data_IF_490130789310
#
_entry.id   IF_490130789310
#
_cell.length_a   1.000
_cell.length_b   1.000
_cell.length_c   1.000
_cell.angle_alpha   90.00
_cell.angle_beta   90.00
_cell.angle_gamma   90.00
#
_symmetry.space_group_name_H-M   'P 1'
#
loop_
_entity.id
_entity.type
_entity.pdbx_description
1 polymer ?
#
# COMPACT_ATOMS: atom_id res chain seq x y z
N UNK A 1 -30.89 -12.53 -28.85
CA UNK A 1 -31.41 -12.14 -27.54
C UNK A 1 -31.10 -10.37 -27.36
N UNK A 2 -31.64 -9.47 -27.23
CA UNK A 2 -31.49 -8.60 -26.41
C UNK A 2 -30.77 -8.91 -25.00
N UNK A 3 -29.61 -8.75 -24.10
CA UNK A 3 -28.89 -8.88 -23.04
C UNK A 3 -29.74 -8.06 -22.19
N UNK A 4 -30.61 -8.68 -21.25
CA UNK A 4 -31.04 -8.11 -20.24
C UNK A 4 -30.02 -6.93 -19.29
N UNK A 5 -30.54 -5.76 -19.19
CA UNK A 5 -29.82 -4.61 -19.12
C UNK A 5 -29.92 -4.65 -17.23
N UNK A 6 -29.75 -5.72 -16.75
CA UNK A 6 -29.68 -5.38 -15.56
C UNK A 6 -28.19 -5.16 -14.46
N UNK A 7 -28.37 -5.04 -13.06
CA UNK A 7 -27.61 -5.19 -12.38
C UNK A 7 -27.01 -6.31 -12.48
N UNK A 8 -27.71 -7.53 -11.97
CA UNK A 8 -27.41 -8.69 -12.11
C UNK A 8 -26.25 -9.59 -13.05
N UNK A 9 -27.19 -8.87 -14.41
CA UNK A 9 -26.47 -9.60 -15.77
C UNK A 9 -25.03 -8.63 -15.90
N UNK A 10 -24.72 -7.01 -15.73
CA UNK A 10 -23.61 -6.79 -15.75
C UNK A 10 -23.11 -6.82 -14.89
N UNK A 11 -23.00 -7.49 -13.48
CA UNK A 11 -22.23 -8.13 -12.44
C UNK A 11 -21.89 -9.60 -12.99
N UNK A 12 -22.80 -10.60 -13.15
CA UNK A 12 -22.62 -11.75 -13.77
C UNK A 12 -21.50 -11.74 -14.89
N UNK A 13 -21.34 -10.75 -15.85
CA UNK A 13 -20.65 -10.74 -17.33
C UNK A 13 -19.18 -10.26 -16.51
N UNK A 14 -19.08 -9.10 -16.20
CA UNK A 14 -18.00 -8.59 -15.06
C UNK A 14 -16.92 -9.89 -14.72
N UNK A 15 -18.24 -10.62 -13.69
CA UNK A 15 -17.10 -11.85 -12.75
C UNK A 15 -17.28 -13.06 -13.73
N UNK A 16 -17.40 -13.26 -14.55
CA UNK A 16 -17.24 -14.10 -15.53
C UNK A 16 -16.11 -13.68 -16.57
N UNK A 17 -16.03 -12.90 -16.74
CA UNK A 17 -14.91 -11.80 -17.48
C UNK A 17 -13.47 -11.90 -16.14
N UNK A 18 -13.54 -11.65 -15.30
CA UNK A 18 -12.78 -11.22 -14.46
C UNK A 18 -11.90 -12.70 -14.05
N UNK A 19 -12.96 -13.74 -13.92
CA UNK A 19 -12.44 -15.09 -13.63
C UNK A 19 -11.73 -15.46 -15.00
N UNK A 20 -12.33 -15.44 -15.74
CA UNK A 20 -11.49 -15.85 -17.22
C UNK A 20 -10.36 -15.27 -17.24
N UNK A 21 -9.95 -13.70 -17.65
CA UNK A 21 -8.42 -13.40 -17.25
C UNK A 21 -7.84 -13.58 -16.48
N UNK A 22 -8.43 -13.85 -15.29
CA UNK A 22 -7.56 -13.83 -13.55
C UNK A 22 -6.61 -15.76 -14.16
N UNK A 23 -7.82 -16.54 -14.57
CA UNK A 23 -7.18 -18.04 -14.40
C UNK A 23 -6.27 -18.21 -15.62
N UNK A 24 -6.78 -17.74 -16.96
CA UNK A 24 -5.46 -17.38 -17.71
C UNK A 24 -3.82 -16.79 -17.47
N UNK A 25 -4.21 -15.92 -17.15
CA UNK A 25 -2.81 -15.18 -15.71
C UNK A 25 -2.45 -16.07 -15.16
N UNK A 26 -2.99 -16.79 -14.31
CA UNK A 26 -2.65 -17.81 -13.59
C UNK A 26 -1.90 -19.15 -14.28
N UNK A 27 -2.40 -19.79 -15.23
CA UNK A 27 -2.28 -21.01 -16.45
C UNK A 27 -0.74 -20.13 -16.91
N UNK A 28 -1.00 -19.43 -16.97
CA UNK A 28 0.27 -18.63 -17.63
C UNK A 28 1.23 -18.35 -16.98
N UNK A 29 1.14 -17.68 -15.60
CA UNK A 29 2.00 -17.48 -14.87
C UNK A 29 2.56 -18.81 -14.31
N UNK A 30 2.16 -19.82 -14.15
CA UNK A 30 2.49 -20.97 -13.41
C UNK A 30 3.29 -21.67 -14.06
N UNK A 31 2.60 -21.80 -15.38
CA UNK A 31 3.14 -22.90 -16.15
C UNK A 31 4.88 -21.94 -16.70
N UNK A 32 4.67 -20.89 -16.79
CA UNK A 32 6.74 -20.07 -16.94
C UNK A 32 6.81 -19.60 -16.26
N UNK A 33 6.24 -19.81 -14.81
CA UNK A 33 7.07 -19.45 -13.38
C UNK A 33 7.51 -17.55 -13.30
N UNK A 34 6.21 -17.40 -13.76
CA UNK A 34 6.36 -15.90 -14.05
C UNK A 34 5.26 -14.88 -13.49
N UNK A 35 5.66 -13.84 -12.80
CA UNK A 35 4.76 -13.23 -12.33
C UNK A 35 4.32 -11.70 -13.56
N UNK A 36 5.12 -11.73 -14.27
CA UNK A 36 5.40 -10.27 -15.37
C UNK A 36 4.44 -9.65 -15.59
N UNK A 37 3.33 -10.60 -16.17
CA UNK A 37 1.57 -9.97 -16.22
C UNK A 37 1.02 -9.76 -15.20
N UNK A 38 1.37 -10.16 -13.81
CA UNK A 38 -0.03 -10.27 -12.90
C UNK A 38 -0.26 -8.44 -12.99
N UNK A 39 0.64 -7.46 -12.26
CA UNK A 39 0.45 -6.29 -12.27
C UNK A 39 -0.62 -5.46 -13.81
N UNK A 40 -0.18 -6.36 -15.01
CA UNK A 40 -0.63 -5.76 -16.03
C UNK A 40 -2.08 -6.34 -16.19
N UNK A 41 -2.26 -8.10 -15.52
CA UNK A 41 -3.69 -7.75 -16.44
C UNK A 41 -4.55 -7.76 -15.05
N UNK A 42 -4.04 -7.23 -13.91
CA UNK A 42 -5.49 -6.43 -12.61
C UNK A 42 -5.60 -5.30 -13.67
N UNK A 43 -4.81 -4.51 -13.91
CA UNK A 43 -4.78 -3.21 -14.92
C UNK A 43 -6.24 -3.72 -16.16
N UNK A 44 -5.69 -4.35 -16.96
CA UNK A 44 -6.25 -4.70 -18.42
C UNK A 44 -7.63 -5.31 -17.58
N UNK A 45 -8.00 -6.15 -16.95
CA UNK A 45 -9.34 -6.56 -16.57
C UNK A 45 -10.11 -5.73 -15.60
N UNK A 46 -9.54 -4.62 -15.42
CA UNK A 46 -10.01 -2.84 -14.86
C UNK A 46 -10.59 -2.68 -15.76
N UNK A 47 -9.94 -2.08 -16.82
CA UNK A 47 -10.35 -1.48 -18.24
C UNK A 47 -11.47 -2.17 -18.77
N UNK A 48 -11.67 -3.65 -18.97
CA UNK A 48 -12.23 -4.20 -19.62
C UNK A 48 -13.87 -4.05 -19.19
N UNK A 49 -13.84 -3.35 -17.81
CA UNK A 49 -15.62 -3.56 -17.17
C UNK A 49 -16.20 -1.88 -17.82
N UNK A 50 -15.31 -1.23 -18.57
CA UNK A 50 -15.35 0.35 -18.97
C UNK A 50 -16.14 -0.11 -20.82
N UNK A 51 -15.40 -0.63 -21.49
CA UNK A 51 -15.44 -1.76 -22.28
C UNK A 51 -16.72 -2.47 -22.17
N UNK A 52 -17.09 -3.15 -21.55
CA UNK A 52 -18.33 -4.28 -21.35
C UNK A 52 -19.63 -3.00 -21.08
N UNK A 53 -18.93 -1.60 -20.13
CA UNK A 53 -20.41 -0.89 -20.04
C UNK A 53 -20.47 -0.14 -21.55
N UNK A 54 -19.56 0.00 -22.22
CA UNK A 54 -20.08 0.71 -23.84
C UNK A 54 -20.95 -0.60 -24.43
N UNK A 55 -20.29 -2.03 -24.49
CA UNK A 55 -20.96 -2.91 -24.91
C UNK A 55 -22.64 -3.17 -24.46
N UNK A 56 -22.60 -3.28 -23.43
CA UNK A 56 -23.90 -3.27 -22.41
C UNK A 56 -24.93 -2.52 -23.35
N UNK A 57 -24.73 -1.43 -23.17
CA UNK A 57 -25.25 0.19 -23.46
C UNK A 57 -25.29 0.66 -24.74
N UNK A 58 -24.27 0.57 -24.84
CA UNK A 58 -24.04 0.96 -26.83
C UNK A 58 -24.50 2.43 -26.63
N UNK A 59 -25.66 3.65 -27.37
CA UNK A 59 -25.86 4.53 -27.38
C UNK A 59 -26.16 5.25 -26.03
N UNK A 60 -26.81 4.68 -25.35
CA UNK A 60 -27.64 4.66 -23.89
C UNK A 60 -26.99 5.13 -22.83
N UNK A 61 -24.74 4.75 -22.80
CA UNK A 61 -24.34 5.16 -21.72
C UNK A 61 -24.01 6.83 -21.92
N UNK A 62 -24.04 7.55 -23.26
CA UNK A 62 -23.86 8.81 -23.94
C UNK A 62 -25.17 9.87 -23.56
N UNK A 63 -26.44 9.28 -22.85
CA UNK A 63 -27.24 9.44 -22.45
C UNK A 63 -27.45 9.82 -21.05
N UNK A 64 -26.68 9.08 -20.32
CA UNK A 64 -26.26 9.41 -18.59
C UNK A 64 -25.45 9.55 -18.20
N UNK A 65 -24.83 11.11 -18.18
CA UNK A 65 -23.88 11.86 -17.81
C UNK A 65 -23.11 11.62 -16.20
N UNK A 66 -24.02 10.71 -15.39
CA UNK A 66 -23.40 10.23 -13.93
C UNK A 66 -22.70 8.76 -14.59
N UNK A 67 -23.29 7.66 -15.33
CA UNK A 67 -22.54 6.40 -16.17
C UNK A 67 -21.09 7.12 -16.93
N UNK A 68 -21.07 8.07 -17.60
CA UNK A 68 -20.24 8.82 -18.69
C UNK A 68 -18.76 9.27 -17.53
N UNK A 69 -19.42 9.63 -16.56
CA UNK A 69 -18.31 10.45 -15.62
C UNK A 69 -17.58 9.53 -15.09
N UNK A 70 -18.28 8.23 -13.90
CA UNK A 70 -17.43 7.27 -13.66
C UNK A 70 -16.98 6.30 -14.61
N UNK A 71 -17.06 6.29 -15.85
CA UNK A 71 -16.65 5.25 -16.33
C UNK A 71 -15.47 5.80 -17.19
N UNK A 72 -15.71 7.23 -17.31
CA UNK A 72 -14.52 7.80 -18.19
C UNK A 72 -13.06 7.98 -16.85
N UNK A 73 -13.96 8.41 -15.80
CA UNK A 73 -12.74 8.70 -14.74
C UNK A 73 -11.91 7.22 -13.72
N UNK A 74 -12.82 6.50 -13.95
CA UNK A 74 -11.77 4.89 -13.59
C UNK A 74 -11.49 4.52 -14.68
N UNK A 75 -11.68 4.55 -16.13
CA UNK A 75 -10.61 4.34 -17.22
C UNK A 75 -9.46 5.01 -17.15
N UNK A 76 -9.52 6.70 -16.75
CA UNK A 76 -8.08 6.91 -16.63
C UNK A 76 -7.57 6.53 -14.94
N UNK A 77 -7.97 6.73 -13.92
CA UNK A 77 -7.56 6.22 -12.60
C UNK A 77 -6.69 4.75 -13.32
N UNK A 78 -7.51 3.48 -14.23
CA UNK A 78 -7.26 2.37 -13.91
C UNK A 78 -5.89 2.36 -15.28
N UNK A 79 -6.12 3.12 -16.29
CA UNK A 79 -4.85 3.31 -17.47
C UNK A 79 -3.57 4.12 -16.58
N UNK A 80 -3.76 5.05 -15.66
CA UNK A 80 -2.76 6.00 -14.78
C UNK A 80 -2.11 4.35 -13.98
N UNK A 81 -2.87 4.02 -13.49
CA UNK A 81 -2.03 2.49 -12.65
C UNK A 81 -1.67 1.13 -13.25
N UNK A 82 -2.08 0.66 -14.39
CA UNK A 82 -1.15 0.23 -15.29
C UNK A 82 -0.24 0.38 -15.75
N UNK A 83 -0.10 1.74 -16.24
CA UNK A 83 1.34 2.67 -16.93
C UNK A 83 2.28 2.83 -16.08
N UNK A 84 1.89 3.16 -14.70
CA UNK A 84 2.80 3.29 -13.91
C UNK A 84 3.46 2.19 -13.17
N UNK A 85 2.37 1.26 -13.09
CA UNK A 85 2.73 -0.49 -12.88
C UNK A 85 3.90 -1.07 -13.67
N UNK A 86 3.81 -0.93 -15.23
CA UNK A 86 4.23 -1.15 -16.29
C UNK A 86 5.29 -0.76 -15.96
N UNK A 87 5.57 0.46 -16.07
CA UNK A 87 6.80 1.39 -15.96
C UNK A 87 7.81 0.78 -14.85
N UNK A 88 7.16 0.72 -13.40
CA UNK A 88 7.89 0.44 -12.71
C UNK A 88 8.63 -0.93 -12.49
N UNK A 89 7.85 -1.95 -13.02
CA UNK A 89 7.87 -3.50 -12.93
C UNK A 89 9.46 -3.60 -14.07
N UNK A 90 9.37 -2.72 -15.37
CA UNK A 90 10.71 -2.93 -16.41
C UNK A 90 11.60 -1.94 -15.49
N UNK A 91 11.71 -1.15 -14.77
CA UNK A 91 12.91 -0.55 -14.48
C UNK A 91 13.38 -1.38 -13.11
N UNK A 92 12.71 -2.22 -12.29
CA UNK A 92 12.63 -3.17 -11.49
C UNK A 92 13.56 -4.43 -12.04
N UNK A 93 12.90 -5.14 -12.51
CA UNK A 93 13.28 -6.28 -13.46
C UNK A 93 12.47 -7.18 -12.35
N UNK A 94 10.89 -6.72 -12.22
CA UNK A 94 9.77 -7.88 -11.56
C UNK A 94 9.44 -7.62 -10.12
N UNK A 95 9.45 -8.43 -9.50
CA UNK A 95 8.94 -8.16 -7.79
C UNK A 95 8.84 -9.47 -7.49
N UNK A 96 10.16 -9.83 -6.87
CA UNK A 96 10.71 -11.07 -5.73
C UNK A 96 9.79 -11.16 -4.69
N UNK A 97 8.68 -10.93 -4.21
CA UNK A 97 7.90 -11.16 -3.61
C UNK A 97 7.34 -12.40 -4.32
N UNK A 98 7.24 -12.36 -5.31
CA UNK A 98 6.46 -13.67 -6.18
C UNK A 98 7.41 -14.85 -5.75
N UNK A 99 8.76 -14.77 -5.93
CA UNK A 99 10.08 -15.91 -5.96
C UNK A 99 9.45 -16.80 -5.07
N UNK A 100 8.69 -16.47 -4.03
CA UNK A 100 8.45 -17.58 -3.21
C UNK A 100 7.23 -18.22 -3.33
N UNK A 101 6.52 -17.77 -4.15
CA UNK A 101 4.99 -18.18 -4.67
C UNK A 101 4.43 -18.91 -5.51
N UNK A 102 5.09 -18.55 -6.52
CA UNK A 102 5.30 -19.06 -8.02
C UNK A 102 5.35 -20.65 -7.99
N UNK A 103 6.01 -21.15 -7.13
CA UNK A 103 6.31 -23.08 -7.24
C UNK A 103 5.51 -23.73 -6.39
N UNK A 104 4.56 -22.80 -5.70
CA UNK A 104 3.46 -23.79 -5.27
C UNK A 104 1.81 -23.51 -5.42
N UNK A 105 1.57 -24.33 -6.21
CA UNK A 105 0.01 -24.09 -6.94
C UNK A 105 -0.90 -23.65 -6.57
N UNK A 106 -1.16 -24.22 -5.10
CA UNK A 106 -2.37 -23.40 -4.36
C UNK A 106 -2.07 -21.95 -3.91
N UNK A 107 -0.75 -21.62 -3.29
CA UNK A 107 -0.17 -20.69 -2.83
C UNK A 107 -0.73 -19.37 -4.19
N UNK A 108 0.06 -19.73 -5.13
CA UNK A 108 0.02 -19.07 -6.46
C UNK A 108 -1.79 -18.73 -7.31
N UNK A 109 -2.19 -19.95 -7.14
CA UNK A 109 -3.72 -19.67 -7.41
C UNK A 109 -4.61 -18.58 -6.34
N UNK A 110 -4.08 -19.03 -5.00
CA UNK A 110 -4.87 -18.11 -3.80
C UNK A 110 -4.37 -16.33 -4.47
N UNK A 111 -3.29 -15.85 -5.25
CA UNK A 111 -2.44 -15.14 -5.17
C UNK A 111 -3.20 -14.00 -6.45
N UNK A 112 -3.59 -14.97 -7.74
CA UNK A 112 -4.59 -14.62 -8.79
C UNK A 112 -6.24 -14.61 -8.12
N UNK A 113 -6.76 -15.50 -7.29
CA UNK A 113 -7.86 -15.72 -6.83
C UNK A 113 -8.05 -14.51 -5.88
N UNK A 114 -6.95 -13.93 -5.40
CA UNK A 114 -7.26 -12.43 -4.41
C UNK A 114 -6.78 -11.19 -5.26
N UNK A 115 -6.41 -11.01 -6.29
CA UNK A 115 -6.70 -10.56 -7.24
C UNK A 115 -7.87 -10.23 -8.56
N UNK A 116 -8.45 -11.32 -8.76
CA UNK A 116 -9.58 -11.35 -9.02
C UNK A 116 -10.77 -10.54 -8.16
N UNK A 117 -10.87 -11.33 -6.82
CA UNK A 117 -11.46 -10.32 -5.64
C UNK A 117 -11.61 -8.98 -5.77
N UNK A 118 -10.01 -8.51 -5.57
CA UNK A 118 -9.58 -7.03 -5.70
C UNK A 118 -10.01 -6.26 -6.69
N UNK A 119 -9.99 -6.77 -7.99
CA UNK A 119 -10.62 -6.09 -9.01
C UNK A 119 -11.54 -5.56 -9.48
N UNK A 120 -12.58 -7.00 -8.79
CA UNK A 120 -14.22 -6.91 -9.12
C UNK A 120 -14.73 -6.00 -8.27
N UNK A 121 -14.24 -6.09 -6.69
CA UNK A 121 -14.93 -5.58 -5.83
C UNK A 121 -14.28 -4.19 -5.87
N UNK A 122 -13.12 -3.31 -6.13
CA UNK A 122 -12.83 -2.41 -6.67
C UNK A 122 -13.48 -1.45 -7.95
N UNK A 123 -14.30 -2.36 -8.92
CA UNK A 123 -15.11 -2.09 -9.80
C UNK A 123 -16.11 -1.78 -9.36
N UNK A 124 -17.04 -2.07 -8.27
CA UNK A 124 -18.36 -2.30 -7.81
C UNK A 124 -19.06 -0.78 -8.41
N UNK A 125 -18.17 0.50 -7.79
CA UNK A 125 -19.19 1.21 -8.25
C UNK A 125 -19.32 1.23 -9.78
N UNK A 126 -18.41 1.19 -10.54
CA UNK A 126 -18.82 1.36 -11.85
C UNK A 126 -19.79 0.74 -12.52
N UNK A 127 -19.53 -0.73 -12.46
CA UNK A 127 -20.77 -2.04 -12.80
C UNK A 127 -21.95 -1.80 -11.94
N UNK A 128 -21.88 -1.53 -10.83
CA UNK A 128 -23.62 -1.39 -10.40
C UNK A 128 -24.08 0.07 -11.19
N UNK A 129 -23.46 0.92 -11.12
CA UNK A 129 -23.99 2.26 -12.17
C UNK A 129 -24.87 1.83 -13.88
N UNK A 130 -23.86 1.31 -14.00
CA UNK A 130 -24.00 0.60 -15.36
C UNK A 130 -25.02 -0.09 -15.60
N UNK A 131 -25.23 -1.12 -14.60
CA UNK A 131 -26.38 -2.08 -14.63
C UNK A 131 -28.37 -1.18 -14.55
N UNK A 132 -27.77 0.50 -14.10
CA UNK A 132 -28.59 1.06 -14.15
C UNK A 132 -29.38 1.74 -15.41
N UNK A 133 -31.10 1.31 -15.65
CA UNK A 133 -31.40 1.94 -16.59
C UNK A 133 -32.01 3.48 -16.34
N UNK A 134 -32.75 3.62 -15.03
CA UNK A 134 -33.23 5.19 -15.06
C UNK A 134 -32.64 5.61 -15.06
N UNK A 135 -32.59 6.69 -15.79
CA UNK A 135 -31.64 8.11 -15.72
C UNK A 135 -32.18 9.36 -14.81
N UNK A 136 -30.65 9.28 -13.83
CA UNK A 136 -31.41 9.59 -12.76
C UNK A 136 -30.35 11.15 -12.79
N UNK A 137 -30.71 12.57 -12.70
CA UNK A 137 -29.79 13.65 -13.11
C UNK A 137 -29.16 13.84 -11.94
N UNK A 138 -28.07 14.22 -12.23
CA UNK A 138 -27.07 15.13 -11.49
C UNK A 138 -27.24 15.73 -10.34
N UNK A 139 -26.71 15.36 -9.17
CA UNK A 139 -26.93 16.53 -8.31
C UNK A 139 -25.46 17.21 -7.78
N UNK A 140 -25.76 18.56 -6.93
CA UNK A 140 -24.62 18.75 -6.40
C UNK A 140 -23.69 17.98 -5.54
N UNK A 141 -23.84 17.37 -5.14
CA UNK A 141 -23.24 16.08 -4.01
C UNK A 141 -22.48 15.17 -5.22
N UNK A 142 -22.96 15.00 -6.44
CA UNK A 142 -22.49 14.33 -7.94
C UNK A 142 -21.41 14.92 -8.41
N UNK A 143 -21.12 16.28 -8.40
CA UNK A 143 -20.31 17.60 -9.13
C UNK A 143 -19.14 17.31 -7.77
N UNK A 144 -19.39 17.12 -6.26
CA UNK A 144 -18.71 17.17 -5.52
C UNK A 144 -17.87 16.06 -5.59
N UNK A 145 -18.29 15.18 -5.81
CA UNK A 145 -17.61 13.46 -5.89
C UNK A 145 -17.27 12.95 -7.17
N UNK A 146 -17.48 14.25 -8.34
CA UNK A 146 -16.24 14.12 -9.60
C UNK A 146 -15.09 14.80 -9.65
N UNK A 147 -15.20 15.88 -8.84
CA UNK A 147 -14.37 16.63 -8.48
C UNK A 147 -13.31 16.17 -7.45
N UNK A 148 -13.82 15.75 -6.45
CA UNK A 148 -13.12 14.93 -5.20
C UNK A 148 -12.46 13.79 -5.83
N UNK A 149 -12.83 13.12 -6.81
CA UNK A 149 -11.96 11.80 -7.33
C UNK A 149 -11.14 12.50 -8.12
N UNK A 150 -11.63 13.64 -9.33
CA UNK A 150 -10.39 13.74 -9.84
C UNK A 150 -9.28 14.20 -9.06
N UNK A 151 -9.13 15.16 -8.09
CA UNK A 151 -8.01 15.78 -7.48
C UNK A 151 -7.58 14.30 -6.84
N UNK A 152 -8.33 13.27 -6.15
CA UNK A 152 -7.76 12.29 -5.91
C UNK A 152 -6.74 11.53 -6.60
N UNK A 153 -7.32 11.27 -8.11
CA UNK A 153 -6.34 10.75 -9.20
C UNK A 153 -4.95 11.79 -9.12
N UNK A 154 -4.96 12.87 -9.22
CA UNK A 154 -3.80 13.89 -9.35
C UNK A 154 -3.26 14.06 -8.28
N UNK A 155 -3.37 13.76 -7.25
CA UNK A 155 -2.97 13.66 -6.07
C UNK A 155 -2.13 12.38 -6.19
N UNK A 156 -2.81 11.12 -6.41
CA UNK A 156 -2.26 9.76 -6.80
C UNK A 156 -0.92 10.08 -7.73
N UNK A 157 -1.53 10.42 -9.04
CA UNK A 157 -0.61 10.81 -10.20
C UNK A 157 0.46 11.74 -10.03
N UNK A 158 0.43 12.94 -9.38
CA UNK A 158 1.72 13.75 -8.92
C UNK A 158 2.98 13.02 -7.90
N UNK A 159 2.21 12.36 -6.67
CA UNK A 159 2.99 11.64 -5.58
C UNK A 159 3.72 10.50 -6.78
N UNK A 160 3.16 9.69 -7.14
CA UNK A 160 3.89 8.55 -7.84
C UNK A 160 5.11 9.60 -8.82
N UNK A 161 4.66 10.03 -9.57
CA UNK A 161 5.70 10.85 -10.43
C UNK A 161 6.70 11.78 -9.62
N UNK A 162 6.54 11.87 -8.30
CA UNK A 162 7.40 12.70 -7.45
C UNK A 162 8.96 11.96 -6.85
N UNK A 163 7.86 10.64 -6.14
CA UNK A 163 8.61 9.47 -5.48
C UNK A 163 9.40 8.76 -6.44
N UNK A 164 9.16 8.66 -7.63
CA UNK A 164 9.76 8.36 -9.20
C UNK A 164 10.94 9.04 -9.47
N UNK A 165 10.92 10.29 -9.59
CA UNK A 165 12.02 11.16 -9.97
C UNK A 165 13.40 10.94 -8.75
N UNK A 166 12.15 10.88 -7.42
CA UNK A 166 13.44 11.03 -6.38
C UNK A 166 14.04 9.92 -6.38
N UNK A 167 13.56 8.63 -6.57
CA UNK A 167 14.44 7.61 -6.54
C UNK A 167 15.61 7.66 -7.71
N UNK A 168 14.94 7.89 -8.76
CA UNK A 168 15.94 8.14 -10.00
C UNK A 168 16.96 9.08 -9.95
N UNK A 169 17.03 10.26 -9.08
CA UNK A 169 17.66 10.75 -8.55
C UNK A 169 18.73 10.36 -7.53
N UNK A 170 18.57 9.08 -7.66
CA UNK A 170 19.62 8.28 -6.50
C UNK A 170 19.62 8.22 -4.72
N UNK A 171 17.92 8.63 -4.36
CA UNK A 171 17.28 9.33 -3.59
C UNK A 171 18.22 10.35 -2.33
N UNK A 172 18.83 11.37 -2.92
CA UNK A 172 18.93 12.37 -2.46
C UNK A 172 18.53 12.62 -0.61
N UNK A 173 19.05 12.89 0.29
CA UNK A 173 18.02 13.05 1.50
C UNK A 173 17.64 11.82 2.22
N UNK A 174 17.69 11.36 1.75
CA UNK A 174 17.39 9.97 2.41
C UNK A 174 15.69 9.25 2.33
N UNK A 175 15.11 9.97 2.71
CA UNK A 175 13.47 10.38 2.19
C UNK A 175 13.09 11.20 1.12
N UNK A 176 12.33 10.98 0.89
CA UNK A 176 11.24 11.58 -0.10
C UNK A 176 10.42 12.91 1.02
N UNK A 177 10.50 14.09 0.86
CA UNK A 177 9.98 15.09 1.54
C UNK A 177 9.42 16.53 0.44
N UNK A 178 9.33 15.71 -0.70
CA UNK A 178 9.40 16.96 -1.89
C UNK A 178 7.57 16.98 -2.37
N UNK A 179 7.65 17.67 -2.29
CA UNK A 179 5.36 18.00 -2.78
C UNK A 179 4.85 17.79 -2.14
N UNK A 180 3.83 17.15 -2.30
CA UNK A 180 2.85 16.21 -1.76
C UNK A 180 3.34 15.70 -0.12
N UNK A 181 4.50 15.10 -0.44
CA UNK A 181 5.56 13.81 0.15
C UNK A 181 6.19 14.98 1.54
N UNK A 182 5.58 16.21 1.34
CA UNK A 182 5.97 17.13 2.16
C UNK A 182 4.75 17.13 3.42
N UNK A 183 3.64 17.24 3.00
CA UNK A 183 2.54 17.47 3.63
C UNK A 183 1.66 16.23 4.26
N UNK A 184 1.95 14.69 3.91
CA UNK A 184 1.70 13.34 4.27
C UNK A 184 2.54 12.06 3.90
N UNK A 185 3.15 11.24 4.60
CA UNK A 185 3.67 10.60 4.19
C UNK A 185 3.09 9.30 3.37
N UNK A 186 2.02 9.17 2.86
CA UNK A 186 1.15 8.83 1.34
C UNK A 186 0.14 8.68 1.22
N UNK A 187 0.55 10.14 0.40
CA UNK A 187 0.01 10.96 -0.17
C UNK A 187 -0.77 10.40 -1.32
N UNK A 188 -0.05 9.33 -2.11
CA UNK A 188 -1.07 8.22 -3.29
C UNK A 188 -2.12 7.81 -2.69
N UNK A 189 -1.84 7.28 -1.52
CA UNK A 189 -2.98 5.91 -0.92
C UNK A 189 -4.08 7.23 -0.48
N UNK A 190 -3.99 8.50 0.07
CA UNK A 190 -5.00 9.46 0.15
C UNK A 190 -5.81 9.37 -0.98
N UNK A 191 -4.69 9.53 -2.56
CA UNK A 191 -5.59 9.91 -3.81
C UNK A 191 -6.19 8.65 -4.16
N UNK A 192 -5.79 7.67 -3.77
CA UNK A 192 -6.63 6.42 -4.35
C UNK A 192 -7.73 6.23 -2.82
N UNK A 193 -7.47 6.53 -1.82
CA UNK A 193 -9.05 5.95 -0.80
C UNK A 193 -9.78 6.81 -1.42
N UNK A 194 -9.96 8.13 -1.80
CA UNK A 194 -10.66 9.29 -1.92
C UNK A 194 -10.86 9.45 -3.13
N UNK A 195 -10.29 8.59 -4.34
CA UNK A 195 -11.53 8.27 -5.54
C UNK A 195 -12.30 7.29 -4.85
N UNK A 196 -11.76 6.07 -4.48
CA UNK A 196 -13.60 5.08 -4.27
C UNK A 196 -14.25 5.27 -3.56
N UNK A 197 -13.93 6.32 -2.28
CA UNK A 197 -15.26 6.98 -1.69
C UNK A 197 -15.82 7.75 -2.83
N UNK A 198 -15.51 8.34 -3.18
CA UNK A 198 -15.96 9.41 -4.45
C UNK A 198 -16.90 8.58 -5.28
N UNK A 199 -16.28 7.37 -5.83
CA UNK A 199 -16.82 7.03 -7.30
C UNK A 199 -18.19 5.88 -6.28
N UNK A 200 -18.16 5.29 -4.66
CA UNK A 200 -19.64 5.45 -4.27
C UNK A 200 -20.01 6.18 -3.89
N UNK A 201 -19.86 7.43 -3.66
CA UNK A 201 -20.49 8.55 -3.23
C UNK A 201 -21.89 8.88 -5.02
N UNK A 202 -20.37 8.66 -6.09
CA UNK A 202 -22.08 8.45 -7.11
C UNK A 202 -23.23 7.49 -6.97
N UNK A 203 -23.23 6.60 -6.51
CA UNK A 203 -24.57 5.51 -6.30
C UNK A 203 -25.24 5.86 -5.18
N UNK A 204 -24.89 7.26 -4.24
CA UNK A 204 -26.12 7.55 -3.54
C UNK A 204 -27.42 8.07 -3.94
N UNK A 205 -26.95 8.86 -4.52
CA UNK A 205 -28.35 9.13 -5.40
C UNK A 205 -29.24 8.24 -5.93
N UNK A 206 -28.61 7.04 -7.12
CA UNK A 206 -29.27 6.27 -7.21
C UNK A 206 -30.16 5.44 -6.38
N UNK A 207 -29.56 5.20 -5.48
CA UNK A 207 -30.04 4.85 -3.82
C UNK A 207 -31.81 4.62 -3.47
N UNK A 208 -32.07 5.95 -3.93
CA UNK A 208 -33.41 6.22 -3.54
C UNK A 208 -34.17 6.46 -4.90
N UNK A 209 -34.13 5.41 -5.84
CA UNK A 209 -34.58 4.63 -7.06
C UNK A 209 -35.79 3.95 -7.01
N UNK A 210 -35.27 3.21 -6.00
CA UNK A 210 -35.94 1.22 -5.88
C UNK A 210 -35.35 0.79 -5.29
N UNK A 211 -36.23 -0.32 -4.24
CA UNK A 211 -35.40 -1.01 -3.00
C UNK A 211 -34.23 -1.88 -4.01
N UNK A 212 -34.55 -2.26 -4.75
CA UNK A 212 -33.47 -3.46 -5.79
C UNK A 212 -32.18 -2.69 -5.91
N UNK A 213 -32.33 -1.47 -6.47
CA UNK A 213 -31.52 -0.56 -6.46
C UNK A 213 -30.20 -0.19 -5.69
N UNK A 214 -30.80 -0.14 -4.28
CA UNK A 214 -30.89 0.35 -2.79
C UNK A 214 -29.65 -0.72 -2.38
N UNK A 215 -29.92 -1.86 -2.52
CA UNK A 215 -29.70 -2.64 -2.59
C UNK A 215 -27.89 -3.07 -2.82
N UNK A 216 -28.19 -2.75 -4.49
CA UNK A 216 -26.66 -2.99 -4.94
C UNK A 216 -25.97 -1.61 -4.66
N UNK A 217 -26.10 -0.45 -5.07
CA UNK A 217 -25.65 0.70 -4.55
C UNK A 217 -25.31 0.80 -3.43
N UNK A 218 -25.86 -0.19 -2.30
CA UNK A 218 -25.33 0.18 -0.82
C UNK A 218 -24.07 -1.09 -0.80
N UNK A 219 -24.38 -2.19 -1.50
CA UNK A 219 -23.33 -2.81 -1.39
C UNK A 219 -21.80 -2.35 -2.08
N UNK A 220 -21.66 -1.56 -3.26
CA UNK A 220 -21.00 -0.79 -3.76
C UNK A 220 -19.80 -0.19 -2.90
N UNK A 221 -20.06 -0.06 -1.81
CA UNK A 221 -19.34 0.59 -0.42
C UNK A 221 -17.86 -0.11 -0.21
N UNK A 222 -18.29 -1.52 -0.55
CA UNK A 222 -17.10 -2.43 -0.50
C UNK A 222 -15.97 -1.82 -1.56
N UNK A 223 -15.89 -1.28 -2.56
CA UNK A 223 -14.83 -0.79 -3.22
C UNK A 223 -14.73 0.18 -1.97
N UNK A 224 -14.25 1.27 -1.49
CA UNK A 224 -13.74 1.70 -0.58
C UNK A 224 -14.14 1.22 0.50
N UNK A 225 -13.86 0.68 1.16
CA UNK A 225 -14.31 0.02 2.45
C UNK A 225 -12.44 -1.32 1.99
N UNK A 226 -13.00 -1.90 1.07
CA UNK A 226 -11.48 -2.94 1.06
C UNK A 226 -10.59 -2.12 0.63
N UNK A 227 -10.53 -1.25 -0.38
CA UNK A 227 -9.47 -0.43 -0.23
C UNK A 227 -8.81 0.53 0.45
N UNK A 228 -9.89 0.64 1.25
CA UNK A 228 -9.11 1.93 2.64
C UNK A 228 -8.39 0.38 3.50
N UNK A 229 -9.21 -0.96 3.78
CA UNK A 229 -8.80 -1.97 4.45
C UNK A 229 -7.51 -2.24 4.10
N UNK A 230 -7.04 -2.52 3.42
CA UNK A 230 -5.66 -2.96 2.62
C UNK A 230 -4.89 -2.13 2.72
N UNK A 231 -4.92 -0.58 2.10
CA UNK A 231 -4.13 0.67 2.50
C UNK A 231 -3.98 1.06 3.76
N UNK A 232 -4.78 0.92 4.83
CA UNK A 232 -4.43 1.27 6.26
C UNK A 232 -4.13 -0.28 7.38
N UNK A 233 -4.27 -1.26 6.27
CA UNK A 233 -4.45 -2.24 7.33
C UNK A 233 -2.98 -3.63 7.19
N UNK A 234 -3.69 -3.79 5.64
CA UNK A 234 -3.28 -5.26 5.31
C UNK A 234 -1.62 -5.35 4.75
N UNK A 235 -1.77 -4.46 3.49
CA UNK A 235 -0.67 -4.45 2.54
C UNK A 235 0.04 -2.85 1.88
N UNK A 236 -0.46 -2.09 2.90
CA UNK A 236 -0.31 -0.75 2.33
C UNK A 236 0.76 -0.19 3.62
N UNK A 237 0.33 0.61 4.63
CA UNK A 237 0.84 1.82 5.50
C UNK A 237 1.48 0.55 6.43
N UNK A 238 1.10 -0.72 7.32
CA UNK A 238 1.71 -1.31 7.77
C UNK A 238 3.44 -1.92 7.03
N UNK A 239 3.46 -2.22 5.83
CA UNK A 239 4.45 -2.91 5.16
C UNK A 239 5.24 -2.24 4.70
N UNK A 240 4.73 -0.35 4.21
CA UNK A 240 5.64 0.71 3.83
C UNK A 240 6.13 1.57 5.12
N UNK A 241 5.52 1.54 6.21
CA UNK A 241 6.10 2.34 7.77
C UNK A 241 7.16 1.17 8.36
N UNK A 242 7.07 1.39 9.76
CA UNK A 242 7.74 0.81 10.62
C UNK A 242 9.43 0.05 10.04
N UNK A 243 9.25 -1.33 9.98
CA UNK A 243 10.29 -2.01 9.95
C UNK A 243 11.24 -1.95 8.63
N UNK A 244 10.00 -1.30 7.54
CA UNK A 244 10.36 -1.28 6.03
C UNK A 244 11.39 -0.17 6.06
N UNK A 245 11.60 0.70 6.97
CA UNK A 245 11.86 2.23 7.27
C UNK A 245 13.07 2.30 8.62
N UNK A 246 13.57 0.86 8.88
CA UNK A 246 14.16 1.00 10.12
C UNK A 246 15.75 1.18 9.77
N UNK A 247 16.25 1.70 8.15
CA UNK A 247 17.31 2.35 7.85
C UNK A 247 17.05 3.86 8.53
N UNK A 248 16.04 4.40 8.58
CA UNK A 248 15.79 5.50 9.00
C UNK A 248 15.65 5.80 10.66
N UNK A 249 15.88 5.25 11.38
CA UNK A 249 15.78 5.00 12.53
C UNK A 249 16.84 4.42 13.66
N UNK A 250 17.84 3.83 12.77
CA UNK A 250 19.23 3.27 13.14
C UNK A 250 19.97 3.88 12.07
N UNK A 251 19.85 5.12 11.24
CA UNK A 251 21.36 5.44 10.41
C UNK A 251 21.49 6.55 10.28
N UNK A 252 22.44 7.00 9.67
CA UNK A 252 22.48 8.63 9.88
C UNK A 252 21.12 9.41 9.58
N UNK A 253 20.23 9.47 8.95
CA UNK A 253 19.00 10.40 8.84
C UNK A 253 18.08 9.99 10.32
N UNK A 254 18.62 9.67 11.30
CA UNK A 254 16.79 9.29 12.52
C UNK A 254 17.10 10.65 12.44
N UNK A 255 17.90 11.50 13.23
CA UNK A 255 17.36 12.72 13.68
C UNK A 255 16.19 13.67 12.61
N UNK A 256 16.21 13.62 11.25
CA UNK A 256 15.95 13.94 10.59
C UNK A 256 14.67 13.29 10.08
N UNK A 257 14.46 12.22 9.90
CA UNK A 257 13.50 11.71 9.76
C UNK A 257 12.45 11.30 11.02
N UNK A 258 12.73 11.58 12.58
CA UNK A 258 11.83 11.28 13.27
C UNK A 258 11.09 12.64 13.17
N UNK A 259 11.65 14.38 13.34
CA UNK A 259 11.34 15.28 12.79
C UNK A 259 10.22 15.65 12.21
N UNK A 260 10.57 14.69 10.51
CA UNK A 260 10.00 14.76 9.67
C UNK A 260 8.36 13.80 10.07
N UNK A 261 8.28 12.71 10.60
CA UNK A 261 7.43 11.86 11.16
C UNK A 261 6.76 12.76 12.26
N UNK A 262 6.96 13.44 13.39
CA UNK A 262 6.56 14.42 14.18
C UNK A 262 5.20 15.39 13.36
N UNK A 263 6.10 15.66 11.97
CA UNK A 263 5.06 16.95 11.72
C UNK A 263 4.35 16.50 10.16
N UNK A 264 4.26 15.39 10.29
CA UNK A 264 3.60 14.89 8.68
C UNK A 264 2.77 13.76 9.03
N UNK A 265 1.45 14.13 8.64
CA UNK A 265 0.32 13.14 8.82
C UNK A 265 0.72 12.01 7.67
N UNK A 266 0.19 10.55 8.39
CA UNK A 266 0.61 9.39 7.38
C UNK A 266 -0.15 9.51 6.87
N UNK A 267 -1.25 9.86 6.32
CA UNK A 267 -2.53 9.83 5.24
C UNK A 267 -2.96 11.13 4.58
N UNK A 268 -3.59 11.79 5.81
CA UNK A 268 -4.25 13.11 4.99
C UNK A 268 -3.05 14.01 4.86
N UNK A 269 -2.93 14.95 3.66
CA UNK A 269 -2.14 16.19 3.22
C UNK A 269 -2.32 17.19 3.90
N UNK A 270 -1.71 17.86 4.75
CA UNK A 270 -2.27 18.72 6.10
C UNK A 270 -0.38 19.83 6.18
N UNK A 271 -0.94 21.25 6.61
CA UNK A 271 0.39 21.83 7.06
C UNK A 271 0.89 21.69 7.86
N UNK A 272 2.30 21.19 7.93
CA UNK A 272 3.27 20.26 8.86
C UNK A 272 3.13 21.36 10.16
N UNK A 273 2.88 22.68 9.89
CA UNK A 273 3.04 23.40 11.29
C UNK A 273 1.61 23.17 12.42
N UNK A 274 0.57 23.01 11.75
CA UNK A 274 -0.36 22.51 12.00
C UNK A 274 -0.52 20.83 12.36
N UNK A 275 -0.32 20.48 11.79
CA UNK A 275 -0.22 18.70 12.35
C UNK A 275 0.63 18.71 13.31
N UNK A 276 2.43 19.19 13.33
CA UNK A 276 3.45 19.04 14.37
C UNK A 276 2.19 19.49 15.89
N UNK A 277 1.62 20.61 15.98
CA UNK A 277 1.17 21.06 17.10
C UNK A 277 -0.28 20.26 17.35
N UNK A 278 -0.69 19.27 16.97
CA UNK A 278 -2.03 18.82 17.21
C UNK A 278 -1.22 17.23 18.52
N UNK A 279 -1.68 17.42 19.78
CA UNK A 279 -1.99 16.32 20.34
C UNK A 279 -1.97 15.18 19.90
N UNK A 280 -1.37 14.05 20.23
CA UNK A 280 -1.33 12.34 19.72
C UNK A 280 -2.50 11.67 19.49
N UNK A 281 -3.54 12.02 20.61
CA UNK A 281 -4.51 11.63 20.39
C UNK A 281 -5.38 12.11 19.27
N UNK A 282 -5.66 13.19 19.33
CA UNK A 282 -5.60 13.86 17.78
C UNK A 282 -5.05 13.29 16.76
N UNK A 283 -4.66 12.93 16.47
CA UNK A 283 -3.03 12.66 15.42
C UNK A 283 -3.65 11.28 15.11
N UNK A 284 -3.91 10.65 16.42
CA UNK A 284 -4.50 8.91 16.68
C UNK A 284 -5.35 8.44 15.98
N UNK A 285 -6.78 9.72 16.34
CA UNK A 285 -8.20 9.28 16.02
C UNK A 285 -8.56 10.19 14.53
N UNK A 286 -8.14 11.32 14.20
CA UNK A 286 -8.21 12.09 13.04
C UNK A 286 -7.42 11.72 11.89
N UNK A 287 -6.34 11.10 12.03
CA UNK A 287 -5.23 11.21 10.98
C UNK A 287 -4.71 9.96 11.01
N UNK A 288 -5.17 9.23 12.03
CA UNK A 288 -4.93 7.32 11.54
C UNK A 288 -3.28 7.54 12.03
N UNK A 289 -2.59 8.01 13.14
CA UNK A 289 -1.14 7.80 13.57
C UNK A 289 -1.31 6.41 14.11
N UNK A 290 -1.64 5.60 13.97
CA UNK A 290 -1.59 4.46 14.25
C UNK A 290 -0.48 3.80 15.35
N UNK A 291 -0.23 3.18 16.51
CA UNK A 291 0.86 2.31 16.64
C UNK A 291 1.74 2.02 16.07
N UNK A 292 1.23 0.67 15.28
CA UNK A 292 1.12 -0.17 14.47
C UNK A 292 2.24 0.02 12.82
N UNK A 293 2.71 1.75 12.87
CA UNK A 293 2.97 2.73 12.19
C UNK A 293 4.45 3.09 13.22
N UNK A 294 5.02 2.78 13.92
CA UNK A 294 5.60 3.12 14.95
C UNK A 294 7.04 2.48 14.88
N UNK A 295 8.20 2.50 14.58
CA UNK A 295 9.13 1.58 14.55
C UNK A 295 9.74 1.08 15.94
N UNK A 296 10.03 -0.10 16.45
CA UNK A 296 10.51 -0.57 17.76
C UNK A 296 12.10 -0.79 17.60
N UNK A 297 12.78 -0.66 18.53
CA UNK A 297 14.08 -1.53 18.18
C UNK A 297 14.12 -2.80 18.70
N UNK A 298 12.68 -3.40 19.54
CA UNK A 298 12.19 -4.44 19.50
C UNK A 298 12.25 -5.64 18.22
N UNK A 299 11.48 -4.62 17.21
CA UNK A 299 11.30 -5.44 15.73
C UNK A 299 12.73 -6.13 15.09
N UNK A 300 13.27 -5.79 15.65
CA UNK A 300 15.23 -5.82 15.53
C UNK A 300 15.16 -7.19 15.92
N UNK A 301 14.82 -7.10 17.28
CA UNK A 301 15.80 -8.78 18.53
C UNK A 301 14.49 -9.34 17.97
N UNK A 302 13.22 -9.34 18.15
CA UNK A 302 12.52 -10.80 17.48
C UNK A 302 13.12 -11.45 16.55
N UNK A 303 13.48 -11.21 15.60
CA UNK A 303 14.06 -11.65 14.18
C UNK A 303 15.29 -12.66 14.38
N UNK A 304 16.02 -11.97 15.11
CA UNK A 304 17.42 -12.33 15.47
C UNK A 304 17.19 -13.89 16.78
N UNK A 305 16.32 -13.68 17.36
CA UNK A 305 16.37 -14.99 18.45
C UNK A 305 15.46 -16.19 17.84
N UNK A 306 15.45 -15.80 16.39
CA UNK A 306 14.57 -17.20 15.93
C UNK A 306 15.97 -17.87 15.13
N UNK A 307 16.75 -17.24 14.39
CA UNK A 307 18.00 -18.10 13.89
C UNK A 307 18.83 -18.43 14.90
N UNK A 308 18.97 -18.31 16.20
CA UNK A 308 19.69 -19.00 17.16
C UNK A 308 19.37 -20.38 17.89
N UNK A 309 18.12 -20.86 17.41
CA UNK A 309 18.20 -22.22 17.76
C UNK A 309 18.20 -23.43 17.04
N UNK A 310 19.46 -24.31 16.64
CA UNK A 310 19.64 -25.41 16.38
C UNK A 310 19.60 -26.68 17.18
N UNK A 311 18.52 -27.28 17.03
CA UNK A 311 18.33 -28.18 18.15
C UNK A 311 19.59 -29.27 18.46
N UNK A 312 19.72 -29.32 19.32
CA UNK A 312 20.86 -29.62 19.78
C UNK A 312 20.56 -31.08 20.38
N UNK A 313 21.07 -32.45 19.60
CA UNK A 313 20.58 -33.58 19.43
C UNK A 313 20.30 -34.10 20.81
N UNK A 314 19.42 -35.29 21.72
CA UNK A 314 19.92 -35.77 22.50
C UNK A 314 19.58 -37.09 22.28
N UNK A 315 20.85 -37.14 22.86
CA UNK A 315 22.00 -38.89 23.01
C UNK A 315 21.48 -38.60 24.57
N UNK A 316 21.36 -39.92 25.16
CA UNK A 316 20.90 -40.31 26.56
C UNK A 316 21.95 -40.66 27.33
N UNK A 317 22.28 -40.24 28.58
CA UNK A 317 23.26 -40.59 29.44
C UNK A 317 22.18 -40.68 30.40
N UNK A 318 22.72 -42.32 30.94
CA UNK A 318 22.44 -43.51 31.83
C UNK A 318 23.07 -42.78 33.45
N UNK A 319 22.32 -42.78 34.20
CA UNK A 319 23.21 -42.09 35.28
C UNK A 319 23.61 -43.49 36.68
N UNK A 320 24.76 -44.05 36.95
CA UNK A 320 24.95 -44.47 37.84
C UNK A 320 25.91 -44.41 38.91
N UNK A 321 25.88 -44.79 40.04
CA UNK A 321 26.59 -44.09 41.40
C UNK A 321 27.76 -44.01 41.78
N UNK A 322 28.48 -43.65 42.39
CA UNK A 322 30.13 -43.61 43.41
C UNK A 322 31.06 -42.78 42.79
N UNK A 323 31.32 -42.53 43.75
CA UNK A 323 31.62 -42.21 44.78
C UNK A 323 33.39 -40.90 45.31
N UNK A 324 33.35 -40.94 46.61
CA UNK A 324 34.61 -40.08 47.12
C UNK A 324 34.50 -38.56 46.93
N UNK A 325 34.28 -37.91 47.75
CA UNK A 325 35.54 -37.59 49.22
C UNK A 325 36.52 -36.38 49.29
N UNK A 326 36.85 -35.55 49.99
CA UNK A 326 37.79 -34.63 50.19
C UNK A 326 38.54 -33.31 49.22
N UNK A 327 38.24 -32.36 50.62
CA UNK A 327 38.77 -31.17 50.76
C UNK A 327 39.94 -31.14 49.53
N UNK A 328 40.13 -29.81 49.23
CA UNK A 328 41.08 -28.80 48.93
C UNK A 328 40.92 -27.46 49.05
N UNK A 329 40.92 -26.14 49.74
CA UNK A 329 41.95 -25.38 49.72
C UNK A 329 41.95 -24.03 49.10
N UNK A 330 42.20 -23.21 49.48
CA UNK A 330 42.25 -21.51 48.75
C UNK A 330 42.28 -20.97 47.52
N UNK A 331 41.20 -20.05 47.52
CA UNK A 331 41.94 -18.65 48.12
C UNK A 331 42.73 -17.92 47.66
N UNK A 332 42.30 -16.38 46.71
CA UNK A 332 42.74 -15.40 46.67
C UNK A 332 42.55 -13.94 45.30
N UNK A 333 42.15 -13.21 46.33
CA UNK A 333 41.96 -12.19 45.70
C UNK A 333 43.32 -11.23 45.27
N UNK A 334 43.40 -10.26 44.52
CA UNK A 334 44.07 -9.30 44.08
C UNK A 334 43.85 -8.72 42.94
N UNK A 335 43.39 -7.03 42.47
CA UNK A 335 42.81 -6.04 43.09
C UNK A 335 44.11 -4.58 42.59
N UNK A 336 43.43 -3.57 42.16
CA UNK A 336 44.07 -2.53 41.89
C UNK A 336 45.40 -2.41 41.17
N UNK A 337 45.34 -1.46 40.73
CA UNK A 337 45.11 0.07 40.29
C UNK A 337 46.19 0.69 39.04
N UNK A 338 45.59 1.96 38.44
CA UNK A 338 46.11 2.75 37.55
C UNK A 338 47.25 3.74 37.32
N UNK A 339 47.69 4.09 36.23
CA UNK A 339 48.18 5.01 35.88
C UNK A 339 48.65 5.37 34.11
N UNK A 340 48.86 6.37 33.62
CA UNK A 340 49.02 7.92 33.69
C UNK A 340 49.02 8.69 32.53
N UNK A 341 49.02 10.00 32.44
CA UNK A 341 48.72 10.53 31.67
C UNK A 341 49.84 11.10 30.76
N UNK A 342 49.79 11.68 29.32
CA UNK A 342 50.53 12.94 28.54
C UNK A 342 49.89 14.13 27.54
N UNK A 343 50.46 15.25 27.77
CA UNK A 343 50.14 16.22 27.07
C UNK A 343 51.16 16.74 26.16
N UNK A 344 51.00 17.61 25.07
CA UNK A 344 51.45 18.18 23.95
C UNK A 344 50.30 18.74 23.08
N UNK A 345 49.99 20.29 22.87
CA UNK A 345 50.81 21.38 22.49
C UNK A 345 51.43 21.29 21.36
N UNK A 346 51.67 22.09 19.92
CA UNK A 346 50.80 23.39 19.86
C UNK A 346 51.30 23.79 18.73
N UNK A 347 50.86 25.26 18.00
CA UNK A 347 50.95 25.79 17.23
C UNK A 347 51.62 25.40 15.51
N UNK A 348 50.99 26.41 14.56
CA UNK A 348 50.39 27.57 14.42
C UNK A 348 50.69 27.89 12.85
N UNK A 349 50.20 29.14 12.15
CA UNK A 349 50.19 29.84 11.37
C UNK A 349 49.55 29.18 9.87
N UNK A 350 49.15 29.65 9.14
CA UNK A 350 48.89 31.47 8.46
C UNK A 350 48.62 31.64 6.78
N UNK A 351 47.80 32.49 6.70
CA UNK A 351 47.44 33.01 5.75
C UNK A 351 46.96 32.24 4.29
N UNK A 352 46.78 32.76 3.52
CA UNK A 352 46.42 34.13 2.57
C UNK A 352 45.56 34.49 1.74
N UNK A 353 45.01 35.15 1.13
CA UNK A 353 43.99 35.50 -0.01
C UNK A 353 44.44 34.80 -1.33
N UNK A 354 42.89 35.01 -2.12
CA UNK A 354 42.55 35.29 -3.77
C UNK A 354 43.56 34.28 -4.58
N UNK A 355 41.93 33.81 -5.56
CA UNK A 355 41.50 34.68 -6.87
C UNK A 355 40.49 34.58 -6.57
#
# INVERSE_FOLDING_TARGET
MPIEQDIPTVLSWAAGLTGGIQLLGFIHGFTFQTEAFYDALGGINSLTFVVLAFILRGEELWGNPRQISISCLFAASRLWLLSFLAWRAKERGGDGRFDKLKPYFFTFLIVWFLQAVWVFCVGLPVLVLDGITESVPLNVGDYICIGLFTLGLLAQIHSDIVKAMWVKSGRAGGFCTRALWYWSRHPNYFGEILMWWCAWGLCVRPMLVGSNVAVYCALAVLSPLITTLLLLGVSGMPLAEGKALERYYTGKYREEYIAYRERTSPLIPVPTSLYKALPIAVKRIFFLEFKCYEYTPADSEGASGKRGRSPRGKSPRSGISSSGSSSNTVSLLKSRKPSTSSKRKSSSTGGRKSK
#
